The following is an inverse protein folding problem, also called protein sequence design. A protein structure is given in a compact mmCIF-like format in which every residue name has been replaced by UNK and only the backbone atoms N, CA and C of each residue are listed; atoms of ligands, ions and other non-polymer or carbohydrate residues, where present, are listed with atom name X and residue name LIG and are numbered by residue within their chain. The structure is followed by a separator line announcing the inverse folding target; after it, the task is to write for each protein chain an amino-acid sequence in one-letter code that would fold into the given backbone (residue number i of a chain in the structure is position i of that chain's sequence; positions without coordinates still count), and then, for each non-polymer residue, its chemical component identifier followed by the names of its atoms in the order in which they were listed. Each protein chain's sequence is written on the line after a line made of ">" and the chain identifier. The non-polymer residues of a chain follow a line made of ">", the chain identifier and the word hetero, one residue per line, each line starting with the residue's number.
data_IF_922217800450
#
_entry.id   IF_922217800450
#
_cell.length_a   1.000
_cell.length_b   1.000
_cell.length_c   1.000
_cell.angle_alpha   90.00
_cell.angle_beta   90.00
_cell.angle_gamma   90.00
#
_symmetry.space_group_name_H-M   'P 1'
#
loop_
_entity.id
_entity.type
_entity.pdbx_description
1 polymer ?
#
# COMPACT_ATOMS: atom_id res chain seq x y z
N UNK A 1 -23.25 -78.08 173.09
CA UNK A 1 -23.08 -77.67 171.82
C UNK A 1 -21.48 -77.88 171.99
N UNK A 2 -21.22 -79.16 170.73
CA UNK A 2 -19.36 -79.09 170.20
C UNK A 2 -20.04 -78.97 168.68
N UNK A 3 -18.93 -77.83 168.60
CA UNK A 3 -19.08 -76.75 167.51
C UNK A 3 -18.47 -77.56 166.53
N UNK A 4 -19.19 -78.32 165.49
CA UNK A 4 -18.47 -78.36 164.11
C UNK A 4 -18.02 -77.70 163.39
N UNK A 5 -16.42 -77.48 163.06
CA UNK A 5 -16.17 -76.39 161.85
C UNK A 5 -16.81 -76.66 160.66
N UNK A 6 -16.79 -75.60 159.70
CA UNK A 6 -16.88 -75.86 158.21
C UNK A 6 -15.92 -75.61 157.02
N UNK A 7 -16.03 -76.31 156.59
CA UNK A 7 -15.12 -76.31 155.49
C UNK A 7 -15.07 -74.77 154.30
N UNK A 8 -14.18 -73.73 154.52
CA UNK A 8 -13.91 -72.80 154.32
C UNK A 8 -14.47 -72.36 152.88
N UNK A 9 -14.83 -73.00 151.75
CA UNK A 9 -15.34 -72.97 150.43
C UNK A 9 -17.27 -73.08 150.45
N UNK A 10 -17.32 -74.07 151.17
CA UNK A 10 -18.47 -74.65 150.80
C UNK A 10 -19.53 -74.61 152.04
N UNK A 11 -19.17 -74.13 153.12
CA UNK A 11 -19.61 -74.57 154.47
C UNK A 11 -20.12 -76.03 154.91
N UNK A 12 -19.37 -76.93 154.35
CA UNK A 12 -19.75 -78.47 154.42
C UNK A 12 -18.92 -78.59 155.67
N UNK A 13 -19.95 -79.33 156.89
CA UNK A 13 -19.36 -79.35 158.16
C UNK A 13 -18.08 -80.66 158.55
N UNK A 14 -16.71 -80.31 159.07
CA UNK A 14 -15.91 -80.90 159.37
C UNK A 14 -16.01 -82.30 160.77
N UNK A 15 -15.03 -83.08 160.34
CA UNK A 15 -14.75 -84.19 161.67
C UNK A 15 -14.46 -83.38 162.66
N UNK A 16 -14.80 -83.25 163.78
CA UNK A 16 -14.63 -83.48 164.89
C UNK A 16 -14.18 -84.46 166.00
N UNK A 17 -13.38 -84.31 166.85
CA UNK A 17 -12.65 -86.16 167.20
C UNK A 17 -13.38 -85.56 168.83
N UNK A 18 -14.29 -85.06 169.17
CA UNK A 18 -15.20 -84.67 170.62
C UNK A 18 -16.93 -85.92 169.90
N UNK A 19 -17.00 -85.59 168.81
CA UNK A 19 -18.42 -86.47 168.20
C UNK A 19 -18.69 -87.43 168.60
N UNK A 20 -19.76 -87.89 169.16
CA UNK A 20 -20.40 -89.23 168.92
C UNK A 20 -20.33 -89.91 167.59
N UNK A 21 -20.62 -91.37 167.90
CA UNK A 21 -20.88 -91.70 166.07
C UNK A 21 -22.45 -91.24 165.85
N UNK A 22 -23.38 -91.19 166.45
CA UNK A 22 -24.57 -90.28 166.25
C UNK A 22 -24.72 -89.18 165.53
N UNK A 23 -23.24 -88.47 166.27
CA UNK A 23 -23.60 -86.65 165.47
C UNK A 23 -22.88 -87.35 164.20
N UNK A 24 -21.48 -87.90 164.06
CA UNK A 24 -20.35 -87.71 163.17
C UNK A 24 -21.75 -88.75 161.69
N UNK A 25 -22.49 -89.38 161.98
CA UNK A 25 -23.44 -89.61 160.90
C UNK A 25 -24.25 -88.58 160.43
N UNK A 26 -24.82 -88.28 161.45
CA UNK A 26 -26.12 -87.54 160.74
C UNK A 26 -25.31 -86.02 160.15
N UNK A 27 -23.90 -85.53 160.67
CA UNK A 27 -23.14 -84.84 159.87
C UNK A 27 -22.74 -85.07 158.37
N UNK A 28 -22.09 -86.37 158.57
CA UNK A 28 -22.04 -87.25 157.00
C UNK A 28 -23.20 -86.83 156.42
N UNK A 29 -24.51 -87.41 156.83
CA UNK A 29 -25.95 -87.14 156.18
C UNK A 29 -26.22 -85.80 155.50
N UNK A 30 -26.05 -84.53 156.23
CA UNK A 30 -25.78 -83.30 156.00
C UNK A 30 -25.39 -82.80 154.91
N UNK A 31 -23.70 -83.27 154.99
CA UNK A 31 -23.03 -82.94 154.17
C UNK A 31 -23.54 -83.46 152.53
N UNK A 32 -23.47 -84.99 152.30
CA UNK A 32 -24.24 -85.36 151.82
C UNK A 32 -25.33 -84.69 150.76
N UNK A 33 -25.61 -84.21 151.72
CA UNK A 33 -27.16 -83.89 151.14
C UNK A 33 -26.85 -82.28 150.51
N UNK A 34 -26.20 -81.85 151.37
CA UNK A 34 -25.61 -80.75 150.48
C UNK A 34 -24.73 -80.26 149.13
N UNK A 35 -23.97 -81.54 149.54
CA UNK A 35 -23.58 -81.76 148.37
C UNK A 35 -24.45 -82.14 146.67
N UNK A 36 -25.10 -82.86 147.08
CA UNK A 36 -26.49 -82.87 146.31
C UNK A 36 -26.98 -82.27 145.65
N UNK A 37 -27.38 -80.81 146.21
CA UNK A 37 -28.08 -79.69 146.17
C UNK A 37 -26.63 -79.16 145.13
N UNK A 38 -25.73 -78.87 145.62
CA UNK A 38 -24.79 -78.15 144.93
C UNK A 38 -24.20 -78.55 143.68
N UNK A 39 -23.97 -79.91 143.39
CA UNK A 39 -24.56 -80.59 142.43
C UNK A 39 -25.10 -80.17 141.15
N UNK A 40 -27.18 -80.46 141.81
CA UNK A 40 -27.45 -80.02 141.08
C UNK A 40 -27.69 -78.46 140.15
N UNK A 41 -27.32 -77.55 141.21
CA UNK A 41 -27.01 -76.11 140.96
C UNK A 41 -25.85 -76.09 139.90
N UNK A 42 -24.90 -77.20 140.05
CA UNK A 42 -23.62 -76.76 139.01
C UNK A 42 -24.67 -77.59 137.60
N UNK A 43 -25.07 -78.80 137.60
CA UNK A 43 -25.80 -79.45 136.22
C UNK A 43 -26.54 -78.07 135.42
N UNK A 44 -27.20 -77.33 136.51
CA UNK A 44 -28.00 -76.47 135.85
C UNK A 44 -27.54 -75.39 135.39
N UNK A 45 -26.37 -74.82 136.22
CA UNK A 45 -25.58 -73.90 135.73
C UNK A 45 -24.60 -73.89 134.11
N UNK A 46 -23.83 -74.98 134.21
CA UNK A 46 -23.60 -76.23 132.85
C UNK A 46 -24.59 -76.20 132.20
N UNK A 47 -25.55 -76.60 131.93
CA UNK A 47 -26.53 -76.47 131.07
C UNK A 47 -27.06 -75.02 130.21
N UNK A 48 -26.56 -74.07 130.79
CA UNK A 48 -27.02 -72.82 130.47
C UNK A 48 -25.12 -72.50 129.49
N UNK A 49 -24.46 -73.07 129.59
CA UNK A 49 -23.16 -72.49 128.73
C UNK A 49 -23.08 -73.46 127.25
N UNK A 50 -22.56 -72.63 126.74
CA UNK A 50 -22.10 -73.45 125.46
C UNK A 50 -21.01 -74.42 125.38
N UNK A 51 -20.42 -75.18 124.30
CA UNK A 51 -19.45 -75.86 124.12
C UNK A 51 -18.34 -74.56 123.78
N UNK A 52 -16.82 -75.18 124.15
CA UNK A 52 -16.15 -74.13 123.52
C UNK A 52 -15.77 -74.19 122.24
N UNK A 53 -15.49 -75.63 121.28
CA UNK A 53 -15.92 -76.14 120.25
C UNK A 53 -17.12 -76.05 119.33
N UNK A 54 -17.41 -75.42 118.38
CA UNK A 54 -18.47 -75.02 117.89
C UNK A 54 -19.76 -74.83 118.69
N UNK A 55 -19.52 -73.91 119.20
CA UNK A 55 -20.76 -73.32 119.81
C UNK A 55 -21.58 -72.92 119.14
N UNK A 56 -23.07 -74.33 120.07
CA UNK A 56 -24.08 -73.68 119.91
C UNK A 56 -24.88 -72.64 120.58
N UNK A 57 -25.29 -71.64 120.36
CA UNK A 57 -25.58 -70.55 120.78
C UNK A 57 -27.11 -70.39 120.71
N UNK A 58 -28.45 -70.15 121.58
CA UNK A 58 -29.84 -69.75 121.78
C UNK A 58 -29.97 -68.19 122.32
N UNK A 59 -31.36 -68.33 121.84
CA UNK A 59 -31.72 -66.68 122.58
C UNK A 59 -30.89 -65.96 120.94
N UNK A 60 -30.58 -64.55 121.45
CA UNK A 60 -30.05 -63.42 120.59
C UNK A 60 -28.71 -63.49 120.68
N UNK A 61 -27.64 -64.17 120.39
CA UNK A 61 -26.39 -63.41 121.12
C UNK A 61 -25.72 -62.27 120.91
N UNK A 62 -25.10 -61.96 121.46
CA UNK A 62 -24.26 -60.51 121.22
C UNK A 62 -23.38 -61.09 121.10
N UNK A 63 -22.28 -60.00 120.21
CA UNK A 63 -20.90 -59.64 120.08
C UNK A 63 -20.61 -58.56 119.68
N UNK A 64 -19.02 -58.11 119.72
CA UNK A 64 -18.79 -56.50 119.76
C UNK A 64 -19.12 -56.49 117.99
N UNK A 65 -19.91 -55.61 117.55
CA UNK A 65 -19.48 -54.85 116.45
C UNK A 65 -18.62 -54.21 115.53
N UNK A 66 -17.70 -55.01 114.56
CA UNK A 66 -16.46 -54.60 113.77
C UNK A 66 -16.70 -53.52 113.32
N UNK A 67 -15.73 -52.31 112.61
CA UNK A 67 -16.04 -51.48 111.56
C UNK A 67 -16.17 -52.02 110.47
N UNK A 68 -16.72 -51.02 109.65
CA UNK A 68 -17.32 -51.52 108.13
C UNK A 68 -15.73 -52.45 107.30
N UNK A 69 -15.17 -51.94 107.42
CA UNK A 69 -13.60 -52.38 106.79
C UNK A 69 -12.91 -53.78 107.33
N UNK A 70 -13.50 -54.09 108.78
CA UNK A 70 -12.52 -55.37 109.26
C UNK A 70 -12.33 -56.94 108.43
N UNK A 71 -11.69 -57.03 108.09
CA UNK A 71 -12.08 -58.50 107.44
C UNK A 71 -11.15 -59.81 108.41
N UNK A 72 -11.36 -59.86 109.02
CA UNK A 72 -10.49 -60.86 110.29
C UNK A 72 -11.82 -62.02 111.00
N UNK A 73 -11.17 -62.89 111.27
CA UNK A 73 -12.08 -64.20 111.83
C UNK A 73 -12.45 -63.87 113.32
N UNK A 74 -13.49 -63.14 113.20
CA UNK A 74 -14.00 -62.42 114.80
C UNK A 74 -15.56 -63.13 113.90
N UNK A 75 -16.31 -63.46 114.61
CA UNK A 75 -17.97 -63.15 114.26
C UNK A 75 -18.24 -61.60 113.95
N UNK A 76 -19.21 -62.21 112.85
CA UNK A 76 -19.89 -60.56 112.23
C UNK A 76 -21.13 -60.05 112.73
N UNK A 77 -21.30 -59.21 113.50
CA UNK A 77 -22.91 -58.79 113.44
C UNK A 77 -23.43 -58.15 112.27
N UNK A 78 -25.03 -58.17 112.39
CA UNK A 78 -25.69 -58.02 111.98
C UNK A 78 -25.43 -56.38 111.40
N UNK A 79 -25.56 -55.34 112.38
CA UNK A 79 -24.96 -54.26 112.29
C UNK A 79 -23.59 -54.08 111.30
N UNK A 80 -22.26 -54.68 111.75
CA UNK A 80 -21.62 -54.14 110.46
C UNK A 80 -21.76 -55.24 109.01
N UNK A 81 -22.52 -55.38 108.89
CA UNK A 81 -22.72 -56.12 107.48
C UNK A 81 -23.50 -55.42 107.15
N UNK A 82 -25.03 -54.73 107.73
CA UNK A 82 -25.45 -53.60 107.27
C UNK A 82 -24.32 -52.02 107.16
N UNK A 83 -23.38 -52.11 107.92
CA UNK A 83 -22.70 -51.08 107.27
C UNK A 83 -21.70 -51.16 106.37
N UNK A 84 -21.09 -52.16 106.13
CA UNK A 84 -20.28 -52.37 105.19
C UNK A 84 -20.94 -52.81 103.63
N UNK A 85 -22.51 -53.20 103.85
CA UNK A 85 -23.35 -53.35 102.29
C UNK A 85 -23.64 -51.58 102.48
N UNK A 86 -23.65 -50.54 103.33
CA UNK A 86 -24.10 -49.35 103.39
C UNK A 86 -23.04 -48.52 102.67
N UNK A 87 -21.71 -49.16 102.84
CA UNK A 87 -20.76 -48.06 102.03
C UNK A 87 -20.13 -48.63 100.33
N UNK A 88 -20.84 -50.03 100.49
CA UNK A 88 -20.46 -50.70 99.04
C UNK A 88 -21.67 -49.96 98.04
N UNK A 89 -22.72 -49.84 98.53
CA UNK A 89 -23.93 -48.73 97.92
C UNK A 89 -23.94 -47.47 97.55
N UNK A 90 -23.23 -46.55 98.78
CA UNK A 90 -22.72 -45.02 98.47
C UNK A 90 -21.52 -45.15 97.60
N UNK A 91 -20.71 -46.06 97.45
CA UNK A 91 -19.57 -46.19 96.84
C UNK A 91 -20.17 -45.87 95.21
N UNK A 92 -21.00 -46.91 95.27
CA UNK A 92 -21.68 -47.70 93.53
C UNK A 92 -22.83 -46.26 93.26
N UNK A 93 -23.05 -46.01 93.73
CA UNK A 93 -24.27 -44.45 93.77
C UNK A 93 -23.47 -43.36 93.15
N UNK A 94 -22.16 -43.15 93.30
CA UNK A 94 -21.20 -42.22 93.04
C UNK A 94 -20.85 -42.58 91.35
N UNK A 95 -19.88 -43.96 91.29
CA UNK A 95 -20.15 -44.02 90.08
C UNK A 95 -21.40 -44.22 89.07
N UNK A 96 -22.25 -44.88 89.68
CA UNK A 96 -23.86 -44.83 88.49
C UNK A 96 -23.97 -43.57 88.57
N UNK A 97 -23.87 -42.31 88.87
CA UNK A 97 -24.50 -41.18 88.20
C UNK A 97 -23.41 -40.82 87.34
N UNK A 98 -22.14 -40.97 87.48
CA UNK A 98 -21.26 -40.45 86.46
C UNK A 98 -21.42 -41.60 84.88
N UNK A 99 -21.37 -42.91 85.07
CA UNK A 99 -22.41 -43.30 83.62
C UNK A 99 -23.37 -42.86 83.61
N UNK A 100 -24.56 -42.56 84.35
CA UNK A 100 -25.60 -41.62 83.89
C UNK A 100 -26.08 -40.67 83.01
N UNK A 101 -25.07 -39.50 83.66
CA UNK A 101 -24.56 -38.48 82.84
C UNK A 101 -23.69 -38.96 81.56
N UNK A 102 -23.05 -39.64 81.30
CA UNK A 102 -22.51 -39.67 80.22
C UNK A 102 -23.36 -40.77 79.35
N UNK A 103 -24.38 -41.64 79.80
CA UNK A 103 -25.46 -41.87 78.55
C UNK A 103 -26.33 -41.10 78.32
N UNK A 104 -27.15 -40.15 79.45
CA UNK A 104 -27.77 -38.69 79.40
C UNK A 104 -26.82 -38.37 77.62
N UNK A 105 -25.44 -37.53 78.01
CA UNK A 105 -24.86 -37.15 77.04
C UNK A 105 -24.69 -37.62 75.81
N UNK A 106 -24.32 -38.76 75.80
CA UNK A 106 -24.06 -39.59 74.48
C UNK A 106 -25.59 -39.92 73.65
N UNK A 107 -26.68 -39.93 74.60
CA UNK A 107 -28.08 -40.20 74.62
C UNK A 107 -28.76 -38.93 73.79
N UNK A 108 -28.13 -37.80 73.83
CA UNK A 108 -28.75 -36.71 73.66
C UNK A 108 -28.73 -36.29 71.98
N UNK A 109 -29.75 -36.79 71.50
CA UNK A 109 -29.62 -36.85 69.87
C UNK A 109 -29.56 -35.51 69.19
N UNK A 110 -29.44 -34.24 70.01
CA UNK A 110 -28.85 -33.24 69.48
C UNK A 110 -27.67 -33.09 69.50
N UNK A 111 -26.98 -33.58 70.73
CA UNK A 111 -24.99 -33.51 70.86
C UNK A 111 -24.92 -34.37 69.62
N UNK A 112 -25.43 -36.11 69.17
CA UNK A 112 -24.71 -36.34 68.52
C UNK A 112 -25.29 -36.21 67.30
N UNK A 113 -26.41 -35.44 66.55
CA UNK A 113 -26.56 -35.07 65.40
C UNK A 113 -26.07 -33.79 64.96
N UNK A 114 -25.77 -32.66 66.28
CA UNK A 114 -25.14 -31.71 65.86
C UNK A 114 -23.32 -31.91 66.08
N UNK A 115 -22.41 -32.51 66.28
CA UNK A 115 -21.23 -32.82 65.93
C UNK A 115 -21.06 -33.72 64.86
N UNK A 116 -22.19 -34.49 64.27
CA UNK A 116 -22.56 -35.49 63.09
C UNK A 116 -22.20 -34.20 61.73
N UNK A 117 -23.33 -32.96 62.44
CA UNK A 117 -23.53 -31.99 61.54
C UNK A 117 -21.98 -31.51 61.16
N UNK A 118 -21.61 -31.14 62.59
CA UNK A 118 -20.27 -30.28 62.22
C UNK A 118 -18.88 -31.13 61.32
N UNK A 119 -19.00 -31.72 61.62
CA UNK A 119 -18.18 -33.12 60.99
C UNK A 119 -18.29 -33.18 59.86
N UNK A 120 -19.33 -33.42 58.70
CA UNK A 120 -19.97 -33.64 57.85
C UNK A 120 -19.84 -31.94 57.23
N UNK A 121 -18.90 -30.94 58.08
CA UNK A 121 -18.94 -29.87 57.56
C UNK A 121 -18.22 -29.25 57.16
N UNK A 122 -16.67 -30.23 57.99
CA UNK A 122 -15.54 -29.69 57.79
C UNK A 122 -14.93 -30.44 56.28
N UNK A 123 -13.97 -29.22 56.03
CA UNK A 123 -13.41 -30.52 54.56
C UNK A 123 -11.95 -31.46 55.51
N UNK A 124 -12.07 -32.29 54.80
CA UNK A 124 -10.44 -33.31 54.96
C UNK A 124 -9.20 -32.14 54.73
N UNK A 125 -8.56 -32.55 56.24
CA UNK A 125 -6.86 -32.25 56.13
C UNK A 125 -6.31 -32.74 55.27
N UNK A 126 -5.99 -33.79 54.76
CA UNK A 126 -5.10 -34.08 53.45
C UNK A 126 -6.33 -33.94 52.47
N UNK A 127 -5.59 -33.44 51.37
CA UNK A 127 -6.79 -33.83 50.14
C UNK A 127 -8.32 -33.42 50.39
N UNK A 128 -8.80 -32.40 50.44
CA UNK A 128 -9.76 -32.24 50.86
C UNK A 128 -10.42 -31.74 49.68
N UNK A 129 -11.52 -32.25 49.48
CA UNK A 129 -12.50 -31.91 48.12
C UNK A 129 -13.49 -30.86 48.13
N UNK A 130 -13.24 -29.85 48.42
CA UNK A 130 -13.81 -28.78 48.66
C UNK A 130 -14.79 -28.50 47.57
N UNK A 131 -16.07 -28.94 47.89
CA UNK A 131 -17.39 -28.80 47.01
C UNK A 131 -18.13 -26.89 46.78
N UNK A 132 -19.04 -27.37 46.41
CA UNK A 132 -20.05 -25.82 46.15
C UNK A 132 -19.08 -24.46 45.64
N UNK A 133 -19.14 -23.43 46.03
CA UNK A 133 -18.26 -22.53 45.84
C UNK A 133 -17.33 -21.35 46.86
N UNK A 134 -16.59 -22.56 47.20
CA UNK A 134 -15.13 -21.87 48.58
C UNK A 134 -14.65 -20.36 48.29
N UNK A 135 -14.74 -20.04 49.29
CA UNK A 135 -13.91 -18.07 49.07
C UNK A 135 -12.80 -18.50 50.24
N UNK A 136 -11.68 -18.05 49.54
CA UNK A 136 -10.54 -17.21 49.57
C UNK A 136 -10.17 -16.15 49.48
N UNK A 137 -8.82 -15.55 50.36
CA UNK A 137 -8.47 -14.21 49.95
C UNK A 137 -7.95 -14.46 48.14
N UNK A 138 -8.37 -13.85 47.49
CA UNK A 138 -7.71 -13.30 45.85
C UNK A 138 -5.55 -13.06 46.25
N UNK A 139 -5.11 -13.84 45.88
CA UNK A 139 -3.68 -13.47 45.80
C UNK A 139 -3.38 -12.65 44.79
N UNK A 140 -2.35 -11.85 45.61
CA UNK A 140 -1.45 -10.93 44.54
C UNK A 140 -1.10 -11.45 42.93
N UNK A 141 -0.91 -10.91 42.10
CA UNK A 141 -0.94 -11.26 40.70
C UNK A 141 0.77 -12.16 40.18
N UNK A 142 1.60 -11.86 41.12
CA UNK A 142 3.24 -12.16 41.22
C UNK A 142 3.11 -13.32 42.21
N UNK A 143 2.23 -13.74 43.15
CA UNK A 143 1.92 -14.76 44.34
C UNK A 143 2.73 -16.00 44.00
N UNK A 144 3.51 -16.80 44.51
CA UNK A 144 4.25 -18.09 43.97
C UNK A 144 4.37 -19.35 45.25
N UNK A 145 3.41 -18.61 46.15
CA UNK A 145 2.87 -19.61 47.39
C UNK A 145 1.86 -20.64 47.27
N UNK A 146 1.91 -21.86 47.93
CA UNK A 146 1.06 -23.01 47.62
C UNK A 146 -0.53 -22.14 48.09
N UNK A 147 -0.90 -21.24 47.92
CA UNK A 147 -2.29 -21.18 47.95
C UNK A 147 -3.15 -21.21 46.95
N UNK A 148 -4.40 -21.45 47.20
CA UNK A 148 -5.26 -21.90 46.18
C UNK A 148 -5.49 -20.68 45.23
N UNK A 149 -5.67 -20.50 43.94
CA UNK A 149 -5.90 -19.42 42.86
C UNK A 149 -7.28 -19.49 42.94
N UNK A 150 -8.02 -17.83 43.11
CA UNK A 150 -9.23 -17.08 42.92
C UNK A 150 -9.37 -17.14 41.98
N UNK A 151 -10.93 -17.35 41.36
CA UNK A 151 -11.16 -16.39 39.83
C UNK A 151 -10.93 -15.55 39.64
N UNK A 152 -10.45 -14.26 40.68
CA UNK A 152 -10.28 -13.00 40.59
C UNK A 152 -8.79 -12.81 40.26
N UNK A 153 -7.88 -14.09 40.84
CA UNK A 153 -6.42 -14.17 40.58
C UNK A 153 -6.17 -14.47 38.77
N UNK A 154 -6.78 -15.31 38.62
CA UNK A 154 -7.27 -16.09 37.19
C UNK A 154 -7.40 -14.99 36.35
N UNK A 155 -8.51 -14.16 36.24
CA UNK A 155 -8.87 -13.29 35.77
C UNK A 155 -7.90 -11.72 35.36
N UNK A 156 -7.11 -11.86 36.39
CA UNK A 156 -6.12 -10.65 36.56
C UNK A 156 -4.96 -11.46 35.50
N UNK A 157 -4.31 -12.63 35.69
CA UNK A 157 -3.27 -13.00 35.28
C UNK A 157 -3.95 -13.20 33.67
N UNK A 158 -5.00 -13.36 33.46
CA UNK A 158 -5.93 -13.19 32.09
C UNK A 158 -6.02 -11.86 31.13
N UNK A 159 -5.84 -10.87 32.38
CA UNK A 159 -6.05 -9.77 31.70
C UNK A 159 -4.03 -9.09 31.76
N UNK A 160 -3.42 -9.60 32.55
CA UNK A 160 -2.09 -9.52 32.39
C UNK A 160 -1.37 -9.90 30.72
N UNK A 161 -1.87 -11.39 30.37
CA UNK A 161 -1.64 -12.03 29.25
C UNK A 161 -2.07 -11.18 28.33
N UNK A 162 -3.61 -11.26 28.54
CA UNK A 162 -3.88 -10.13 27.29
C UNK A 162 -3.96 -8.73 27.19
N UNK A 163 -3.31 -8.22 28.11
CA UNK A 163 -2.65 -7.07 28.29
C UNK A 163 -1.45 -6.46 27.04
N UNK A 164 -0.76 -7.28 26.48
CA UNK A 164 0.00 -7.73 25.48
C UNK A 164 -0.52 -8.22 24.01
N UNK A 165 -2.42 -8.42 24.12
CA UNK A 165 -3.14 -9.39 23.34
C UNK A 165 -4.40 -8.03 23.48
N UNK A 166 -4.64 -7.13 22.93
CA UNK A 166 -5.88 -6.59 22.72
C UNK A 166 -7.13 -6.90 23.49
N UNK A 167 -8.72 -6.50 23.89
CA UNK A 167 -9.22 -7.64 24.90
C UNK A 167 -9.74 -8.24 23.91
N UNK A 168 -10.21 -7.95 22.92
CA UNK A 168 -10.78 -8.59 21.59
C UNK A 168 -10.06 -10.20 21.10
N UNK A 169 -11.08 -11.05 21.45
CA UNK A 169 -10.73 -12.12 20.96
C UNK A 169 -10.38 -12.72 19.47
N UNK A 170 -10.23 -11.67 18.63
CA UNK A 170 -10.30 -11.74 17.69
C UNK A 170 -8.83 -10.80 17.01
N UNK A 171 -7.53 -10.97 18.25
CA UNK A 171 -6.36 -9.71 17.61
C UNK A 171 -5.89 -10.58 16.58
N UNK A 172 -5.80 -11.78 16.43
CA UNK A 172 -5.42 -12.24 14.64
C UNK A 172 -6.44 -12.38 13.41
N UNK A 173 -7.82 -11.55 13.78
CA UNK A 173 -8.52 -11.41 12.62
C UNK A 173 -8.54 -9.80 12.49
N UNK A 174 -7.94 -8.72 13.56
CA UNK A 174 -7.63 -7.88 13.41
C UNK A 174 -6.55 -7.62 12.55
N UNK A 175 -5.76 -8.35 12.97
CA UNK A 175 -3.68 -8.40 12.10
C UNK A 175 -4.12 -9.08 11.03
N UNK A 176 -4.66 -10.11 10.63
CA UNK A 176 -5.29 -10.17 9.09
C UNK A 176 -5.97 -9.40 8.63
N UNK A 177 -6.89 -8.54 9.11
CA UNK A 177 -7.64 -7.70 8.22
C UNK A 177 -6.46 -6.27 8.12
N UNK A 178 -5.99 -5.98 8.70
CA UNK A 178 -4.94 -4.86 8.94
C UNK A 178 -3.71 -5.25 7.54
N UNK A 179 -3.22 -6.49 7.28
CA UNK A 179 -2.94 -7.12 6.09
C UNK A 179 -3.83 -7.47 5.19
N UNK A 180 -4.90 -6.80 4.99
CA UNK A 180 -6.03 -6.77 4.05
C UNK A 180 -6.56 -7.96 3.43
N UNK A 181 -6.09 -8.80 4.54
CA UNK A 181 -6.42 -10.51 3.99
C UNK A 181 -5.48 -10.71 3.81
N UNK A 182 -4.40 -10.45 3.81
CA UNK A 182 -3.61 -11.42 2.85
C UNK A 182 -2.78 -12.08 2.99
N UNK A 183 -2.88 -13.65 3.52
CA UNK A 183 -2.42 -14.65 4.06
C UNK A 183 -0.42 -15.15 3.56
N UNK A 184 -0.71 -13.91 2.61
CA UNK A 184 0.94 -14.64 1.67
C UNK A 184 1.67 -12.89 1.73
N UNK A 185 1.37 -11.88 2.97
CA UNK A 185 1.79 -10.56 2.81
C UNK A 185 3.46 -10.68 2.19
N UNK A 186 3.92 -11.28 2.96
CA UNK A 186 5.58 -11.04 2.73
C UNK A 186 5.88 -11.24 1.52
N UNK A 187 5.46 -12.23 0.44
CA UNK A 187 4.97 -12.81 -1.24
C UNK A 187 5.35 -11.43 -1.47
N UNK A 188 3.60 -10.76 -1.45
CA UNK A 188 3.03 -9.93 -1.95
C UNK A 188 3.67 -8.77 -2.05
N UNK A 189 4.20 -8.54 -0.55
CA UNK A 189 5.46 -7.27 -0.66
C UNK A 189 6.99 -7.22 -1.35
N UNK A 190 6.96 -8.36 -1.24
CA UNK A 190 8.63 -8.67 -2.53
C UNK A 190 8.33 -8.84 -3.50
N UNK A 191 6.80 -9.02 -4.16
CA UNK A 191 6.63 -9.16 -5.50
C UNK A 191 6.08 -7.76 -5.81
N UNK A 192 6.34 -6.75 -5.09
CA UNK A 192 5.38 -5.54 -5.91
C UNK A 192 6.87 -4.44 -5.89
N UNK A 193 7.89 -4.86 -4.51
CA UNK A 193 8.93 -4.49 -4.33
C UNK A 193 9.83 -4.74 -5.84
N UNK A 194 10.16 -6.53 -5.91
CA UNK A 194 10.23 -6.60 -7.14
C UNK A 194 10.14 -5.67 -9.01
N UNK A 195 8.85 -5.42 -8.35
CA UNK A 195 8.14 -4.52 -9.51
C UNK A 195 8.88 -2.68 -9.62
N UNK A 196 9.76 -2.59 -8.34
CA UNK A 196 10.23 -1.45 -8.76
C UNK A 196 11.30 -0.87 -9.46
N UNK A 197 11.62 0.19 -9.65
CA UNK A 197 12.89 0.71 -10.42
C UNK A 197 13.71 1.11 -9.11
N UNK A 198 15.13 0.78 -9.62
CA UNK A 198 15.99 1.36 -8.06
C UNK A 198 16.08 2.65 -8.68
N UNK A 199 16.83 3.49 -7.03
CA UNK A 199 16.72 4.85 -6.79
C UNK A 199 18.17 5.68 -7.67
N UNK A 200 19.12 4.38 -7.71
CA UNK A 200 20.50 5.05 -8.43
C UNK A 200 20.55 4.22 -9.85
N UNK A 201 20.27 4.84 -10.55
CA UNK A 201 20.58 4.31 -12.37
C UNK A 201 19.51 3.34 -12.80
N UNK A 202 18.08 3.70 -12.19
CA UNK A 202 17.42 2.59 -12.90
C UNK A 202 17.03 2.05 -14.36
N UNK A 203 17.58 0.74 -14.19
CA UNK A 203 17.26 0.10 -15.82
C UNK A 203 15.54 0.36 -15.83
N UNK A 204 15.21 1.16 -16.38
CA UNK A 204 13.61 1.01 -16.83
C UNK A 204 12.95 -0.29 -17.88
N UNK A 205 12.15 -0.81 -17.68
CA UNK A 205 11.34 -1.78 -18.45
C UNK A 205 9.96 -1.63 -19.50
N UNK A 206 9.98 -1.97 -20.53
CA UNK A 206 8.60 -1.60 -21.53
C UNK A 206 9.07 -0.35 -22.27
N UNK A 207 8.13 0.51 -22.63
CA UNK A 207 8.29 1.85 -22.75
C UNK A 207 7.38 2.86 -21.88
N UNK A 208 8.96 3.41 -21.18
CA UNK A 208 8.82 4.29 -19.78
C UNK A 208 8.17 6.00 -20.90
N UNK A 209 7.25 6.36 -19.97
CA UNK A 209 6.11 7.73 -20.30
C UNK A 209 7.01 8.93 -19.51
N UNK A 210 7.08 9.95 -20.27
CA UNK A 210 7.36 11.24 -19.65
C UNK A 210 6.85 12.14 -20.21
N UNK A 211 6.25 13.01 -19.57
CA UNK A 211 5.61 14.36 -20.03
C UNK A 211 6.74 15.46 -20.74
N UNK A 212 5.85 15.59 -22.34
CA UNK A 212 6.35 16.56 -23.33
C UNK A 212 6.26 18.05 -22.58
N UNK A 213 7.90 18.37 -22.42
CA UNK A 213 8.27 19.73 -22.71
C UNK A 213 7.72 20.75 -23.17
N UNK A 214 7.43 22.08 -22.70
CA UNK A 214 7.62 23.31 -23.96
C UNK A 214 9.29 23.36 -24.27
N UNK A 215 9.33 23.35 -25.79
CA UNK A 215 10.27 23.36 -26.69
C UNK A 215 11.09 25.10 -25.81
N UNK A 216 12.33 24.41 -26.04
CA UNK A 216 13.18 25.61 -25.83
C UNK A 216 13.51 25.22 -23.95
N UNK A 217 13.33 24.65 -23.42
CA UNK A 217 13.15 24.06 -21.87
C UNK A 217 14.51 23.69 -22.01
N UNK A 218 15.66 23.94 -20.71
CA UNK A 218 16.72 23.76 -20.31
C UNK A 218 16.27 23.32 -18.65
N UNK A 219 16.31 22.45 -18.27
CA UNK A 219 16.54 21.68 -17.15
C UNK A 219 16.54 20.05 -16.85
N UNK A 220 17.32 19.65 -15.76
CA UNK A 220 17.17 18.32 -15.81
C UNK A 220 15.94 17.69 -15.63
N UNK A 221 14.79 17.54 -16.21
CA UNK A 221 13.74 16.37 -16.63
C UNK A 221 13.76 15.87 -17.74
N UNK A 222 13.54 14.56 -17.73
CA UNK A 222 14.09 13.58 -19.08
C UNK A 222 13.23 13.86 -20.44
N UNK A 223 13.96 14.36 -20.79
CA UNK A 223 13.55 14.56 -22.82
C UNK A 223 12.75 13.37 -23.35
N UNK A 224 11.53 13.37 -23.59
CA UNK A 224 11.13 12.61 -24.61
C UNK A 224 10.95 12.82 -26.22
N UNK A 225 10.92 11.70 -27.03
CA UNK A 225 10.88 11.62 -28.20
C UNK A 225 10.12 12.74 -28.76
N UNK A 226 9.23 12.91 -28.19
CA UNK A 226 8.12 14.23 -28.91
C UNK A 226 9.08 15.53 -29.01
N UNK A 227 9.26 15.70 -27.74
CA UNK A 227 10.22 17.06 -27.23
C UNK A 227 11.39 17.56 -28.31
N UNK A 228 12.23 15.80 -28.48
CA UNK A 228 13.44 15.91 -29.50
C UNK A 228 13.21 16.07 -30.79
N UNK A 229 12.03 15.37 -31.37
CA UNK A 229 11.54 15.87 -32.06
C UNK A 229 11.20 17.07 -32.57
N UNK A 230 10.11 17.70 -31.89
CA UNK A 230 9.82 19.06 -31.86
C UNK A 230 11.21 20.19 -31.98
N UNK A 231 11.95 19.98 -31.02
CA UNK A 231 13.34 20.69 -30.89
C UNK A 231 14.31 20.61 -32.80
N UNK A 232 14.16 19.78 -32.89
CA UNK A 232 15.11 19.31 -34.28
C UNK A 232 14.32 19.72 -35.58
N UNK A 233 12.36 19.75 -35.57
CA UNK A 233 11.89 20.30 -36.46
C UNK A 233 12.07 21.61 -36.66
N UNK A 234 11.73 22.09 -35.33
CA UNK A 234 11.84 23.71 -35.51
C UNK A 234 13.42 24.26 -35.64
N UNK A 235 14.60 23.51 -35.68
CA UNK A 235 16.05 23.95 -35.99
C UNK A 235 15.93 23.28 -37.63
N UNK A 236 15.41 22.51 -38.35
CA UNK A 236 15.56 22.38 -39.28
C UNK A 236 14.25 23.72 -39.90
N UNK A 237 13.35 23.72 -39.45
CA UNK A 237 13.21 25.03 -40.17
C UNK A 237 13.29 26.12 -40.08
N UNK A 238 14.12 26.58 -39.06
CA UNK A 238 15.07 27.84 -39.49
C UNK A 238 16.26 27.73 -40.30
N UNK A 239 16.62 26.95 -40.25
CA UNK A 239 17.60 26.60 -41.28
C UNK A 239 17.29 26.71 -42.84
N UNK A 240 15.96 26.07 -43.15
CA UNK A 240 15.59 26.10 -43.92
C UNK A 240 14.70 27.37 -44.86
N UNK A 241 14.52 28.45 -43.69
CA UNK A 241 13.85 29.65 -43.69
C UNK A 241 15.53 30.54 -44.32
N UNK A 242 16.53 30.16 -43.21
CA UNK A 242 18.18 30.87 -43.73
C UNK A 242 18.31 30.35 -45.18
N UNK A 243 18.51 29.06 -45.07
CA UNK A 243 18.93 29.16 -46.74
C UNK A 243 17.65 29.88 -48.21
N UNK A 244 16.74 29.57 -47.31
CA UNK A 244 15.96 29.93 -48.65
C UNK A 244 15.78 32.16 -48.85
N UNK A 245 16.22 32.62 -47.71
CA UNK A 245 16.52 33.43 -47.78
C UNK A 245 18.00 33.88 -48.37
N UNK A 246 18.97 32.87 -48.17
CA UNK A 246 20.51 32.75 -48.76
C UNK A 246 19.87 32.71 -50.40
N UNK A 247 19.08 31.52 -50.86
CA UNK A 247 18.88 31.62 -52.58
C UNK A 247 18.42 32.54 -52.96
N UNK A 248 17.68 33.69 -52.28
CA UNK A 248 17.07 34.82 -53.03
C UNK A 248 18.12 36.69 -52.75
N UNK A 249 19.04 36.29 -51.84
CA UNK A 249 19.86 37.35 -51.88
C UNK A 249 21.24 37.33 -52.76
N UNK A 250 21.41 35.61 -52.89
CA UNK A 250 22.60 35.38 -54.33
C UNK A 250 21.95 35.79 -55.60
N UNK A 251 23.12 36.57 -56.17
CA UNK A 251 22.72 36.65 -57.80
C UNK A 251 22.58 35.12 -58.37
N UNK A 252 21.62 34.99 -59.37
CA UNK A 252 22.04 33.49 -59.88
C UNK A 252 23.06 33.35 -60.86
N UNK A 253 23.75 32.16 -60.56
CA UNK A 253 24.77 31.95 -61.19
C UNK A 253 25.28 32.05 -62.35
N UNK A 254 24.17 32.39 -62.99
CA UNK A 254 24.21 32.58 -64.74
C UNK A 254 23.11 33.29 -65.11
N UNK A 255 23.30 34.61 -65.16
CA UNK A 255 22.42 35.82 -65.83
C UNK A 255 22.61 36.42 -66.96
N UNK A 256 21.91 35.85 -67.89
CA UNK A 256 21.79 36.08 -69.42
C UNK A 256 21.45 37.07 -70.00
N UNK A 257 22.26 37.95 -70.47
CA UNK A 257 21.64 39.15 -71.68
C UNK A 257 20.70 38.33 -72.90
N UNK A 258 20.04 38.09 -73.38
CA UNK A 258 19.70 38.01 -74.70
C UNK A 258 19.40 38.90 -75.78
N UNK A 259 21.03 38.85 -76.56
CA UNK A 259 20.91 39.74 -77.77
C UNK A 259 19.95 39.52 -78.78
N UNK A 260 18.55 40.42 -79.09
CA UNK A 260 17.84 40.25 -80.10
C UNK A 260 18.51 40.51 -81.55
N UNK A 261 17.52 40.29 -82.81
CA UNK A 261 18.27 40.52 -83.77
C UNK A 261 19.12 41.41 -84.25
N UNK A 262 20.17 41.81 -85.11
CA UNK A 262 20.66 42.81 -84.97
C UNK A 262 21.88 42.74 -84.27
N UNK A 263 21.86 42.31 -82.99
CA UNK A 263 22.78 42.60 -81.69
C UNK A 263 23.22 41.26 -81.75
N UNK A 264 24.92 41.88 -81.41
CA UNK A 264 25.67 40.29 -80.89
C UNK A 264 26.12 40.80 -79.56
N UNK A 265 26.69 39.91 -78.93
CA UNK A 265 27.54 40.02 -77.28
C UNK A 265 26.25 39.96 -76.08
N UNK A 266 24.66 39.10 -76.51
CA UNK A 266 24.36 38.07 -75.46
C UNK A 266 24.64 37.21 -74.92
N UNK A 267 24.56 36.24 -73.92
CA UNK A 267 24.95 35.66 -73.41
C UNK A 267 25.04 35.61 -71.81
N UNK A 268 25.90 34.87 -70.45
CA UNK A 268 26.25 34.96 -69.74
C UNK A 268 26.80 36.22 -68.37
N UNK A 269 26.25 36.45 -67.91
CA UNK A 269 27.13 37.30 -67.14
C UNK A 269 28.21 37.32 -66.33
N UNK A 270 28.61 36.08 -66.26
CA UNK A 270 29.49 35.75 -65.35
C UNK A 270 31.18 36.22 -65.62
N UNK A 271 31.26 37.15 -66.58
CA UNK A 271 32.46 38.25 -67.08
C UNK A 271 31.21 39.42 -67.63
N UNK A 272 32.11 40.85 -67.90
CA UNK A 272 31.80 42.08 -68.45
C UNK A 272 31.21 41.39 -69.98
N UNK A 273 29.77 42.07 -70.11
CA UNK A 273 29.26 41.98 -71.73
C UNK A 273 29.14 43.63 -72.41
N UNK A 274 29.87 43.20 -73.31
CA UNK A 274 29.78 44.05 -74.28
C UNK A 274 28.76 44.00 -75.81
N UNK A 275 27.65 44.96 -75.18
CA UNK A 275 26.81 44.20 -76.24
C UNK A 275 26.78 45.47 -77.65
N UNK A 276 26.71 45.00 -79.00
CA UNK A 276 27.05 45.35 -80.36
C UNK A 276 26.10 45.36 -81.28
N UNK A 277 26.01 46.20 -81.41
CA UNK A 277 24.64 46.23 -83.03
C UNK A 277 25.72 46.15 -84.09
N UNK A 278 25.00 45.03 -84.82
CA UNK A 278 25.57 44.34 -86.12
C UNK A 278 26.53 46.04 -87.34
N UNK A 279 27.36 45.25 -87.97
CA UNK A 279 27.68 46.27 -88.98
C UNK A 279 26.62 46.63 -89.80
N UNK A 280 26.55 47.95 -90.30
CA UNK A 280 25.77 48.34 -91.16
C UNK A 280 26.41 47.75 -92.59
N UNK A 281 25.46 47.43 -93.02
CA UNK A 281 25.74 46.69 -94.60
C UNK A 281 25.39 48.00 -95.56
N UNK A 282 26.07 47.35 -96.65
CA UNK A 282 25.93 48.72 -97.55
C UNK A 282 24.60 48.84 -98.01
N UNK A 283 24.23 50.23 -98.45
CA UNK A 283 23.06 50.33 -99.27
C UNK A 283 23.22 49.42 -101.15
N UNK A 284 21.88 49.24 -101.27
CA UNK A 284 22.48 48.81 -102.80
C UNK A 284 20.98 49.45 -102.78
N UNK A 285 20.71 48.96 -104.64
CA UNK A 285 19.19 49.29 -104.91
C UNK A 285 18.05 48.06 -104.40
N UNK A 286 18.89 46.91 -103.87
CA UNK A 286 17.64 46.07 -103.31
C UNK A 286 17.59 45.65 -101.50
N UNK A 287 17.83 46.90 -100.89
CA UNK A 287 17.84 47.22 -99.27
C UNK A 287 16.75 47.50 -99.09
N UNK A 288 16.51 46.21 -97.86
CA UNK A 288 14.76 46.43 -97.71
C UNK A 288 14.59 46.27 -95.90
N UNK A 289 15.47 47.12 -95.20
CA UNK A 289 15.19 47.18 -93.96
C UNK A 289 15.07 45.97 -92.93
N UNK A 290 16.34 45.29 -92.92
CA UNK A 290 16.62 43.91 -92.65
C UNK A 290 17.57 44.09 -91.10
N UNK A 291 17.39 43.26 -90.23
CA UNK A 291 18.45 43.08 -89.07
C UNK A 291 18.37 41.66 -88.80
N UNK A 292 19.45 41.38 -89.05
CA UNK A 292 19.65 39.95 -88.96
C UNK A 292 21.09 39.10 -88.15
N UNK A 293 21.45 38.39 -88.33
CA UNK A 293 22.97 37.84 -87.06
C UNK A 293 23.39 38.38 -88.06
N UNK A 294 23.43 38.87 -89.18
CA UNK A 294 25.30 39.34 -90.26
C UNK A 294 24.78 41.07 -90.16
N UNK A 295 23.58 41.78 -89.55
CA UNK A 295 24.12 43.22 -89.97
C UNK A 295 22.78 43.65 -90.00
N UNK A 296 22.19 45.25 -90.13
CA UNK A 296 21.38 45.75 -90.69
C UNK A 296 21.79 46.47 -91.99
N UNK A 297 20.63 46.72 -92.13
CA UNK A 297 20.35 47.81 -94.00
C UNK A 297 19.32 48.85 -93.62
N UNK A 298 19.07 49.95 -94.73
CA UNK A 298 17.98 50.98 -94.16
C UNK A 298 17.70 51.03 -95.93
N UNK A 299 16.08 51.07 -96.05
CA UNK A 299 16.00 50.74 -97.44
C UNK A 299 15.77 52.46 -97.95
N UNK A 300 15.92 52.50 -99.05
CA UNK A 300 16.18 54.06 -99.83
C UNK A 300 14.43 54.17 -100.09
N UNK A 301 14.87 55.62 -99.68
CA UNK A 301 13.36 55.93 -100.44
C UNK A 301 12.97 56.68 -101.93
N UNK A 302 13.98 56.53 -103.00
CA UNK A 302 13.51 56.42 -104.70
C UNK A 302 14.09 54.85 -105.10
N UNK A 303 13.71 55.18 -106.29
CA UNK A 303 13.65 53.78 -107.20
C UNK A 303 15.03 53.91 -108.09
N UNK A 304 15.89 53.03 -108.19
CA UNK A 304 17.04 53.03 -109.17
C UNK A 304 17.04 52.86 -110.39
N UNK A 305 15.75 53.51 -111.08
CA UNK A 305 15.29 53.82 -112.91
C UNK A 305 15.60 55.12 -113.12
N UNK A 306 16.64 56.08 -112.30
CA UNK A 306 16.71 57.37 -112.68
C UNK A 306 18.24 58.10 -113.20
N UNK A 307 19.06 56.84 -113.17
CA UNK A 307 20.24 57.35 -113.62
C UNK A 307 20.44 56.68 -115.24
N UNK A 308 20.86 57.54 -115.92
CA UNK A 308 21.00 57.39 -117.39
C UNK A 308 22.49 56.65 -117.95
N UNK A 309 22.62 56.02 -119.26
CA UNK A 309 23.94 55.33 -119.82
C UNK A 309 24.37 55.68 -121.03
N UNK A 310 23.08 56.28 -121.79
CA UNK A 310 22.96 56.18 -123.36
C UNK A 310 23.68 56.81 -124.10
N UNK A 311 24.17 56.71 -125.18
CA UNK A 311 25.83 56.82 -126.16
C UNK A 311 25.75 56.56 -127.23
N UNK A 312 24.43 56.17 -127.81
CA UNK A 312 24.05 56.38 -129.18
C UNK A 312 23.58 56.98 -130.12
N UNK A 313 23.99 57.25 -131.34
CA UNK A 313 23.84 58.28 -131.93
C UNK A 313 22.42 57.68 -133.27
N UNK A 314 21.59 56.92 -132.58
CA UNK A 314 19.98 56.95 -132.72
C UNK A 314 18.92 56.62 -131.60
N UNK A 315 19.82 57.59 -130.34
CA UNK A 315 18.68 57.67 -128.93
C UNK A 315 17.34 57.94 -128.91
N UNK A 316 16.52 57.12 -128.89
CA UNK A 316 15.37 57.55 -128.32
C UNK A 316 14.63 58.01 -127.30
N UNK A 317 15.30 57.28 -125.83
CA UNK A 317 15.01 57.41 -124.33
C UNK A 317 16.18 58.03 -124.08
N UNK A 318 15.52 58.91 -123.26
CA UNK A 318 16.34 60.02 -122.47
C UNK A 318 15.79 60.43 -121.03
N UNK A 319 17.05 60.53 -120.25
CA UNK A 319 16.51 60.50 -118.93
C UNK A 319 15.41 61.93 -119.20
N UNK A 320 14.76 61.88 -117.62
CA UNK A 320 13.81 62.57 -117.18
C UNK A 320 14.71 64.07 -116.79
N UNK A 321 14.11 65.41 -117.61
CA UNK A 321 15.27 66.48 -117.28
C UNK A 321 16.33 66.61 -118.48
N UNK A 322 15.95 65.80 -119.22
CA UNK A 322 16.71 66.15 -120.63
C UNK A 322 16.45 67.08 -121.76
N UNK A 323 17.20 67.80 -122.56
CA UNK A 323 16.67 68.96 -123.28
C UNK A 323 17.60 68.98 -124.77
N UNK A 324 16.53 69.09 -125.64
CA UNK A 324 16.64 68.52 -127.05
C UNK A 324 16.43 70.00 -128.28
N UNK A 325 17.26 69.89 -129.16
CA UNK A 325 17.03 70.96 -130.42
C UNK A 325 16.32 70.31 -131.35
N UNK A 326 15.08 70.78 -131.41
CA UNK A 326 13.70 69.95 -132.10
C UNK A 326 13.61 71.18 -133.39
N UNK A 327 13.92 70.65 -134.18
CA UNK A 327 13.57 71.77 -135.44
C UNK A 327 11.87 71.40 -136.18
N UNK A 328 11.49 72.59 -135.72
CA UNK A 328 9.88 72.54 -136.07
C UNK A 328 9.28 72.70 -138.11
N UNK A 329 8.18 72.67 -138.18
CA UNK A 329 7.40 72.83 -139.46
C UNK A 329 6.14 73.38 -139.30
N UNK A 330 5.94 74.70 -139.55
CA UNK A 330 4.73 75.86 -139.68
C UNK A 330 4.52 76.20 -138.47
N UNK A 331 5.58 76.73 -137.48
CA UNK A 331 5.72 78.19 -136.60
C UNK A 331 6.50 77.34 -135.16
N UNK A 332 6.59 78.34 -133.94
CA UNK A 332 7.41 77.99 -133.21
C UNK A 332 6.70 77.52 -131.77
N UNK A 333 6.55 76.71 -131.47
CA UNK A 333 5.72 76.58 -130.53
C UNK A 333 5.74 77.48 -129.43
N UNK A 334 4.29 77.91 -128.65
CA UNK A 334 4.29 78.15 -127.25
C UNK A 334 5.31 77.29 -126.40
N UNK A 335 6.26 78.27 -125.43
CA UNK A 335 7.11 77.65 -124.58
C UNK A 335 5.76 77.07 -123.09
N UNK A 336 6.44 75.73 -123.16
CA UNK A 336 5.43 74.37 -122.19
C UNK A 336 4.09 73.92 -122.95
N UNK A 337 4.00 73.95 -124.06
CA UNK A 337 3.27 73.12 -125.07
C UNK A 337 4.28 71.62 -125.15
N UNK A 338 3.27 70.91 -125.25
CA UNK A 338 3.45 69.23 -125.21
C UNK A 338 4.44 69.17 -126.55
N UNK A 339 5.77 68.69 -126.64
CA UNK A 339 6.31 68.48 -128.48
C UNK A 339 5.93 66.81 -127.98
N UNK A 340 5.91 66.27 -129.77
CA UNK A 340 6.61 65.11 -129.93
C UNK A 340 7.51 65.13 -130.83
N UNK A 341 8.58 64.64 -129.94
CA UNK A 341 10.08 65.01 -130.72
C UNK A 341 10.16 63.51 -131.53
N UNK A 342 10.51 64.08 -132.64
CA UNK A 342 11.19 62.62 -133.36
C UNK A 342 12.54 62.63 -133.87
N UNK A 343 13.22 61.61 -133.76
CA UNK A 343 14.30 61.15 -134.40
C UNK A 343 13.96 61.46 -136.02
N UNK A 344 14.85 62.36 -136.49
CA UNK A 344 15.13 62.83 -138.51
C UNK A 344 15.56 61.55 -139.04
N UNK A 345 14.32 61.26 -139.87
CA UNK A 345 14.17 59.99 -141.17
C UNK A 345 15.88 60.34 -141.91
N UNK A 346 16.05 61.66 -142.22
CA UNK A 346 16.79 61.70 -143.69
C UNK A 346 18.40 61.44 -143.15
N UNK A 347 18.69 61.80 -141.34
CA UNK A 347 19.73 62.07 -140.46
C UNK A 347 19.34 61.66 -138.97
N UNK A 348 20.68 61.34 -138.66
CA UNK A 348 20.37 60.48 -137.13
C UNK A 348 20.87 61.58 -136.12
N UNK A 349 21.55 62.56 -136.46
CA UNK A 349 21.26 63.66 -134.96
C UNK A 349 20.70 65.07 -135.24
N UNK A 350 19.82 64.81 -135.76
CA UNK A 350 18.79 65.80 -135.42
C UNK A 350 17.46 65.32 -135.19
N UNK A 351 16.68 66.27 -134.56
CA UNK A 351 15.29 65.94 -134.06
C UNK A 351 13.89 66.67 -134.68
N UNK A 352 12.77 66.55 -135.19
CA UNK A 352 12.00 67.03 -135.44
C UNK A 352 10.51 67.41 -134.95
N UNK A 353 9.82 67.71 -135.16
CA UNK A 353 8.32 67.40 -134.57
C UNK A 353 8.13 66.76 -135.39
N UNK A 354 6.79 65.77 -134.76
CA UNK A 354 6.13 64.80 -135.41
C UNK A 354 5.46 65.15 -136.86
N UNK A 355 5.04 66.44 -136.85
CA UNK A 355 4.37 67.23 -138.29
C UNK A 355 5.27 67.32 -139.15
N UNK A 356 6.71 67.09 -139.05
CA UNK A 356 7.70 67.67 -140.11
C UNK A 356 7.45 66.38 -141.08
N UNK A 357 7.39 66.74 -142.27
CA UNK A 357 7.80 65.45 -143.73
C UNK A 357 9.30 64.42 -143.52
N UNK A 358 9.66 64.81 -142.83
CA UNK A 358 10.83 63.56 -142.24
C UNK A 358 11.33 63.45 -140.78
N UNK A 359 9.65 63.11 -140.25
CA UNK A 359 9.77 62.69 -138.69
C UNK A 359 10.05 60.79 -138.85
N UNK A 360 10.89 60.46 -138.22
CA UNK A 360 11.43 59.76 -138.02
C UNK A 360 10.79 58.93 -136.47
N UNK A 361 11.35 58.04 -136.04
CA UNK A 361 10.93 57.39 -134.24
C UNK A 361 10.51 58.04 -133.28
N UNK A 362 9.57 58.47 -132.73
CA UNK A 362 9.39 59.08 -131.71
C UNK A 362 9.88 59.29 -130.35
N UNK A 363 10.55 59.69 -129.97
CA UNK A 363 10.81 59.78 -128.34
C UNK A 363 9.99 59.20 -126.97
N UNK A 364 11.16 58.68 -126.65
CA UNK A 364 9.72 58.54 -125.40
C UNK A 364 9.64 59.08 -124.26
N UNK A 365 8.80 59.42 -123.97
CA UNK A 365 8.51 60.10 -122.38
C UNK A 365 7.69 61.00 -122.71
N UNK A 366 7.36 62.20 -122.15
CA UNK A 366 6.62 63.67 -122.00
C UNK A 366 7.67 64.60 -122.38
N UNK A 367 7.23 65.11 -123.38
CA UNK A 367 8.45 66.01 -123.79
C UNK A 367 7.52 67.69 -124.00
N UNK A 368 8.39 68.83 -123.73
CA UNK A 368 7.67 70.05 -123.57
C UNK A 368 8.35 71.13 -124.16
N UNK A 369 7.74 71.81 -124.53
CA UNK A 369 8.81 73.12 -125.21
C UNK A 369 9.53 73.86 -124.27
N UNK A 370 10.63 73.95 -123.74
CA UNK A 370 11.30 74.59 -123.11
C UNK A 370 11.53 76.24 -123.40
N UNK A 371 11.76 76.62 -124.77
CA UNK A 371 12.03 77.70 -125.28
C UNK A 371 12.02 77.41 -127.07
N UNK A 372 12.46 78.53 -128.02
CA UNK A 372 12.81 78.30 -129.28
C UNK A 372 13.60 79.39 -129.19
N UNK A 373 14.62 78.69 -130.77
CA UNK A 373 15.44 79.57 -130.96
C UNK A 373 15.03 80.82 -132.07
N UNK A 374 15.46 82.04 -132.11
CA UNK A 374 15.31 83.46 -132.58
C UNK A 374 16.16 83.20 -133.89
N UNK A 375 14.98 83.75 -134.79
CA UNK A 375 15.69 83.48 -136.21
C UNK A 375 15.43 82.28 -136.92
N UNK A 376 14.96 81.37 -136.54
CA UNK A 376 15.00 79.81 -136.81
C UNK A 376 13.86 79.17 -136.53
N UNK A 377 13.47 77.79 -136.90
CA UNK A 377 12.42 76.62 -136.73
C UNK A 377 12.91 75.59 -135.91
N UNK A 378 13.74 76.53 -134.71
CA UNK A 378 14.37 74.86 -133.72
C UNK A 378 13.94 75.75 -132.75
N UNK A 379 12.58 74.88 -131.56
CA UNK A 379 12.53 74.67 -130.45
C UNK A 379 13.25 73.59 -129.52
N UNK A 380 13.99 74.08 -128.08
CA UNK A 380 14.56 73.59 -127.29
C UNK A 380 13.24 72.97 -126.96
N UNK A 381 13.15 71.49 -126.74
CA UNK A 381 12.32 70.83 -125.93
C UNK A 381 13.09 69.76 -124.90
N UNK A 382 12.72 69.83 -123.53
CA UNK A 382 12.28 69.66 -122.21
C UNK A 382 11.80 68.09 -121.83
N UNK A 383 12.43 66.92 -121.68
CA UNK A 383 11.61 65.16 -121.05
C UNK A 383 11.11 65.85 -119.63
N UNK A 384 9.60 66.11 -118.97
CA UNK A 384 9.58 65.93 -117.97
C UNK A 384 8.73 65.06 -117.06
N UNK A 385 9.03 63.80 -117.91
CA UNK A 385 8.33 62.55 -117.14
C UNK A 385 8.41 61.11 -118.19
#
# INVERSE_FOLDING_TARGET
>A
MTVDLETSNRDYPLPNIENTMAHDVARLISALTAIDVDVASILTALALKAAIDSPGFSGNPTAPTQPATANNATLATTAHVKAALSQFLSDAEGAIATITELQAALGDADAVTGLTALINTRAPLDSANLTGTPTTVTPDADDNSQKIPTTGWVQAIKATILGGVVADGNTMAKLFAALGGDKNFAASVASDLSNKASLASPAFTGNPTAPTQTAGSSNTRIANTSFVATAVSNAIASISSAISNLSTMYAPLVRKISAGAGMSGGGDLSADRTISLGAAKPISNSTTGTVDNTGHDHPLGFVAAEVFQGGAVNEINFPVGRVLLVSTNGGLPVRNTQQVPCLKSDNSFSYVTANDSKAGAVLSGIWFSAGNAAGSNISLVQRAG
#
